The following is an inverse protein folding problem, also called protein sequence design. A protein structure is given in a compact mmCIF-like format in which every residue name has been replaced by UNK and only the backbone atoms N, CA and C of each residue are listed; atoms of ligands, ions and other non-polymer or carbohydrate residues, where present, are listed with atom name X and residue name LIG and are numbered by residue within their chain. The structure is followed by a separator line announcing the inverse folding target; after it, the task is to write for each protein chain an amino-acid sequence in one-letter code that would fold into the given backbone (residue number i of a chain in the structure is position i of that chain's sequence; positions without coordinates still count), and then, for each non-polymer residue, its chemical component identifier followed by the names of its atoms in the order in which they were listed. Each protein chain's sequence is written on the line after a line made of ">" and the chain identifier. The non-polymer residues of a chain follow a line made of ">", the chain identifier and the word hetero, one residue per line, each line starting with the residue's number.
data_IF_061536298459
#
_entry.id   IF_061536298459
#
_cell.length_a   1.000
_cell.length_b   1.000
_cell.length_c   1.000
_cell.angle_alpha   90.00
_cell.angle_beta   90.00
_cell.angle_gamma   90.00
#
_symmetry.space_group_name_H-M   'P 1'
#
loop_
_entity.id
_entity.type
_entity.pdbx_description
1 polymer ?
#
# COMPACT_ATOMS: atom_id res chain seq x y z
N UNK A 1 9.59 -12.12 3.79
CA UNK A 1 7.96 -12.11 2.92
C UNK A 1 7.25 -11.92 3.52
N UNK A 2 7.04 -12.78 4.89
CA UNK A 2 5.97 -12.60 6.15
C UNK A 2 6.01 -11.24 6.73
N UNK A 3 6.80 -10.49 7.02
CA UNK A 3 6.66 -9.09 7.00
C UNK A 3 6.35 -7.99 6.80
N UNK A 4 6.59 -8.23 5.09
CA UNK A 4 5.83 -7.75 3.98
C UNK A 4 4.22 -7.98 3.22
N UNK A 5 3.91 -9.77 3.57
CA UNK A 5 2.67 -9.69 3.55
C UNK A 5 1.87 -9.48 4.59
N UNK A 6 2.14 -9.09 5.89
CA UNK A 6 1.97 -8.72 7.32
C UNK A 6 1.06 -7.35 6.95
N UNK A 7 2.14 -6.26 6.43
CA UNK A 7 2.18 -5.09 5.81
C UNK A 7 1.56 -4.57 4.95
N UNK A 8 1.16 -5.52 3.58
CA UNK A 8 -0.14 -5.27 2.85
C UNK A 8 -1.40 -5.66 3.92
N UNK A 9 -1.74 -6.51 4.03
CA UNK A 9 -2.51 -6.93 4.81
C UNK A 9 -3.08 -5.87 5.80
N UNK A 10 -2.26 -5.69 6.42
CA UNK A 10 -2.69 -4.14 7.41
C UNK A 10 -3.13 -2.76 6.43
N UNK A 11 -2.42 -2.71 5.33
CA UNK A 11 -2.93 -1.58 4.80
C UNK A 11 -3.86 -1.67 4.08
N UNK A 12 -4.56 -3.08 3.53
CA UNK A 12 -6.00 -3.33 2.97
C UNK A 12 -6.97 -3.10 4.17
N UNK A 13 -6.96 -3.47 5.40
CA UNK A 13 -7.59 -3.57 6.83
C UNK A 13 -7.95 -2.08 6.60
N UNK A 14 -6.80 -1.66 6.66
CA UNK A 14 -6.67 0.85 6.56
C UNK A 14 -7.63 0.75 5.98
N UNK A 15 -7.86 0.92 4.71
CA UNK A 15 -8.57 1.46 3.61
C UNK A 15 -9.65 0.84 3.47
N UNK A 16 -10.32 -0.48 4.10
CA UNK A 16 -11.49 -0.79 4.21
C UNK A 16 -12.11 -0.34 5.30
N UNK A 17 -11.55 -0.09 6.41
CA UNK A 17 -11.78 0.84 7.68
C UNK A 17 -11.93 2.78 7.56
N UNK A 18 -10.96 3.14 6.17
CA UNK A 18 -11.56 4.53 5.58
C UNK A 18 -13.19 4.60 5.03
N UNK A 19 -13.09 3.04 4.62
CA UNK A 19 -14.44 2.88 3.01
C UNK A 19 -15.59 2.77 4.07
N UNK A 20 -15.65 2.51 5.05
CA UNK A 20 -16.29 2.22 5.87
C UNK A 20 -16.65 3.16 7.43
N UNK A 21 -15.94 4.88 6.81
CA UNK A 21 -15.95 5.62 7.42
C UNK A 21 -15.54 5.34 9.19
N UNK A 22 -15.11 4.22 9.79
CA UNK A 22 -14.94 4.16 10.95
C UNK A 22 -13.47 4.89 11.58
N UNK A 23 -12.71 5.13 10.41
CA UNK A 23 -11.28 6.28 11.04
C UNK A 23 -11.66 7.46 11.41
N UNK A 24 -11.27 8.35 12.32
CA UNK A 24 -11.51 9.63 12.48
C UNK A 24 -10.17 9.81 11.22
N UNK A 25 -11.35 10.97 10.36
CA UNK A 25 -10.19 11.57 9.55
C UNK A 25 -10.69 11.06 7.93
N UNK A 26 -11.84 10.61 7.74
CA UNK A 26 -12.53 9.89 7.04
C UNK A 26 -12.42 11.07 5.81
N UNK A 27 -12.58 10.22 4.39
CA UNK A 27 -12.84 11.03 3.26
C UNK A 27 -12.72 12.71 3.56
N UNK A 28 -12.07 13.62 3.37
CA UNK A 28 -12.36 15.06 2.90
C UNK A 28 -13.02 15.13 1.98
N UNK A 29 -13.93 16.68 2.21
CA UNK A 29 -15.25 16.77 1.19
C UNK A 29 -14.12 17.16 -0.40
N UNK A 30 -13.24 17.82 0.08
CA UNK A 30 -12.16 18.02 -1.29
C UNK A 30 -11.49 17.02 -1.62
N UNK A 31 -11.70 15.53 -1.26
CA UNK A 31 -10.54 14.50 -2.18
C UNK A 31 -11.79 14.14 -3.62
N UNK A 32 -10.52 14.34 -4.42
CA UNK A 32 -11.01 13.74 -5.90
C UNK A 32 -11.19 12.42 -5.95
N UNK A 33 -12.51 12.48 -7.08
CA UNK A 33 -13.09 10.64 -7.07
C UNK A 33 -12.19 10.20 -7.27
N UNK A 34 -10.92 10.20 -8.39
CA UNK A 34 -10.07 9.40 -8.85
C UNK A 34 -9.57 8.78 -7.63
N UNK A 35 -9.21 9.72 -6.44
CA UNK A 35 -8.28 8.91 -5.40
C UNK A 35 -9.10 8.39 -4.46
N UNK A 36 -10.32 8.31 -4.31
CA UNK A 36 -10.67 7.54 -3.50
C UNK A 36 -11.34 6.62 -4.44
N UNK A 37 -11.26 6.48 -5.37
CA UNK A 37 -11.49 5.07 -6.47
C UNK A 37 -10.05 4.20 -6.34
N UNK A 38 -9.10 4.94 -6.42
CA UNK A 38 -7.93 4.48 -6.30
C UNK A 38 -7.65 3.74 -4.61
N UNK A 39 -7.83 4.64 -3.86
CA UNK A 39 -8.51 3.95 -2.02
C UNK A 39 -9.04 2.75 -2.33
N UNK A 40 -9.93 3.09 -2.19
CA UNK A 40 -10.87 1.75 -2.25
C UNK A 40 -10.28 0.21 -2.73
N UNK A 41 -9.62 0.63 -4.45
CA UNK A 41 -9.53 -0.45 -5.24
C UNK A 41 -8.03 -0.90 -3.81
N UNK A 42 -7.28 -0.69 -3.46
CA UNK A 42 -6.62 -0.76 -2.42
C UNK A 42 -7.04 -1.80 -1.58
N UNK A 43 -8.36 -1.88 -0.85
CA UNK A 43 -9.12 -2.91 0.11
C UNK A 43 -9.01 -4.10 -0.61
N UNK A 44 -8.94 -4.50 -1.82
CA UNK A 44 -8.56 -6.01 -3.13
C UNK A 44 -7.15 -5.77 -2.74
N UNK A 45 -6.51 -5.40 -3.37
CA UNK A 45 -5.48 -5.28 -3.85
C UNK A 45 -4.25 -5.48 -3.20
N UNK A 46 -4.37 -4.75 -1.84
CA UNK A 46 -3.56 -5.16 -0.98
C UNK A 46 -3.54 -6.36 -0.32
N UNK A 47 -4.36 -7.52 0.20
CA UNK A 47 -4.87 -8.66 0.28
C UNK A 47 -4.54 -9.49 -1.07
N UNK A 48 -4.80 -9.09 -1.46
CA UNK A 48 -4.06 -10.12 -2.91
C UNK A 48 -2.73 -10.10 -3.39
N UNK A 49 -1.63 -9.21 -3.17
CA UNK A 49 -0.39 -9.08 -3.09
C UNK A 49 -0.08 -9.42 -1.67
N UNK A 50 -0.70 -9.50 -0.22
CA UNK A 50 -0.60 -10.49 1.04
C UNK A 50 -0.65 -11.79 0.25
N UNK A 51 -1.63 -12.27 0.19
CA UNK A 51 -1.90 -13.53 -0.12
C UNK A 51 -0.78 -13.99 -1.38
N UNK A 52 -0.42 -13.43 -2.43
CA UNK A 52 0.54 -13.96 -3.22
C UNK A 52 1.99 -13.92 -2.53
N UNK A 53 1.96 -13.17 -1.70
CA UNK A 53 3.33 -13.12 -1.26
C UNK A 53 3.47 -14.16 0.10
N UNK A 54 2.83 -14.48 0.74
CA UNK A 54 2.52 -15.60 1.67
C UNK A 54 2.74 -16.97 1.03
N UNK A 55 1.83 -16.67 -0.40
CA UNK A 55 2.34 -18.43 -1.48
C UNK A 55 3.34 -18.41 -1.96
N UNK A 56 4.54 -17.05 -1.41
CA UNK A 56 5.86 -17.46 -2.34
C UNK A 56 5.91 -16.55 -3.58
N UNK A 57 5.15 -16.10 -4.30
CA UNK A 57 4.62 -15.85 -5.55
C UNK A 57 5.12 -14.64 -5.77
N UNK A 58 6.11 -14.55 -7.12
CA UNK A 58 7.37 -13.67 -7.26
C UNK A 58 5.98 -12.15 -7.96
N UNK A 59 4.76 -12.12 -8.25
CA UNK A 59 3.71 -11.83 -8.73
C UNK A 59 3.22 -11.11 -7.08
N UNK A 60 3.60 -11.64 -6.27
CA UNK A 60 3.07 -10.92 -5.07
C UNK A 60 4.29 -10.10 -4.33
N UNK A 61 5.29 -10.23 -5.04
CA UNK A 61 6.14 -8.69 -4.49
C UNK A 61 6.64 -7.80 -5.64
N UNK A 62 5.85 -8.16 -7.08
CA UNK A 62 5.86 -7.16 -7.76
C UNK A 62 4.63 -6.17 -7.86
N UNK A 63 3.51 -6.80 -7.72
CA UNK A 63 2.40 -6.53 -7.44
C UNK A 63 2.47 -5.20 -5.77
N UNK A 64 2.81 -6.03 -4.66
CA UNK A 64 3.24 -5.18 -3.46
C UNK A 64 4.35 -4.57 -3.33
N UNK A 65 5.22 -4.29 -4.78
CA UNK A 65 6.02 -2.90 -5.13
C UNK A 65 5.34 -2.05 -5.32
N UNK A 66 4.68 -2.35 -6.48
CA UNK A 66 3.82 -1.17 -7.09
C UNK A 66 2.74 -0.44 -6.68
N UNK A 67 1.91 -1.35 -5.66
CA UNK A 67 0.99 -0.26 -4.67
C UNK A 67 1.70 -0.14 -3.51
N UNK A 68 2.72 -0.39 -2.57
CA UNK A 68 3.32 0.34 -2.11
C UNK A 68 3.65 1.70 -2.39
N UNK A 69 4.71 1.51 -3.70
CA UNK A 69 5.60 2.88 -4.85
C UNK A 69 3.94 4.25 -4.96
N UNK A 70 2.98 3.11 -5.19
CA UNK A 70 2.07 4.45 -5.66
C UNK A 70 0.79 4.76 -4.50
N UNK A 71 1.05 3.85 -3.62
CA UNK A 71 0.09 4.25 -2.47
C UNK A 71 1.07 5.60 -1.75
N UNK A 72 2.18 5.29 -1.63
CA UNK A 72 3.39 6.56 -1.28
C UNK A 72 3.10 7.98 -2.03
N UNK A 73 2.92 7.92 -3.29
CA UNK A 73 2.97 8.90 -3.81
C UNK A 73 1.34 9.43 -4.52
N UNK A 74 0.55 8.77 -3.94
CA UNK A 74 -1.03 8.98 -3.73
C UNK A 74 -1.43 9.34 -2.58
N UNK A 75 -0.97 9.28 -0.92
CA UNK A 75 -0.76 9.58 -0.29
C UNK A 75 -0.34 11.48 -0.07
N UNK A 76 0.92 10.91 -0.61
CA UNK A 76 1.66 12.38 -0.77
C UNK A 76 0.87 13.54 -1.12
N UNK A 77 0.38 12.99 -2.61
CA UNK A 77 -0.66 13.95 -3.03
C UNK A 77 -1.77 14.50 -2.22
N UNK A 78 -2.10 13.33 -1.72
CA UNK A 78 -3.63 14.16 -0.48
C UNK A 78 -2.94 15.05 0.68
N UNK A 79 -1.83 14.05 1.11
CA UNK A 79 -1.56 15.16 2.51
C UNK A 79 -0.18 16.55 2.12
N UNK A 80 0.21 16.81 1.17
CA UNK A 80 0.91 17.87 0.56
C UNK A 80 0.27 18.85 -0.61
N UNK A 81 -0.63 17.94 -1.11
CA UNK A 81 -1.31 19.19 -2.03
C UNK A 81 -2.80 19.58 -1.84
N UNK A 82 -3.31 18.06 -1.22
CA UNK A 82 -4.92 18.79 -0.88
C UNK A 82 -5.06 19.06 0.60
N UNK A 83 -4.19 18.87 1.16
CA UNK A 83 -3.98 19.19 2.40
C UNK A 83 -3.08 20.58 3.11
N UNK A 84 -4.02 21.49 3.34
CA UNK A 84 -3.46 22.83 3.49
C UNK A 84 -3.19 22.65 4.60
N UNK A 85 -3.53 21.59 6.26
CA UNK A 85 -3.33 22.06 7.10
C UNK A 85 -1.53 21.90 7.69
N UNK A 86 -1.00 23.56 7.99
CA UNK A 86 0.05 23.41 8.83
C UNK A 86 0.54 22.44 9.82
N UNK A 87 1.91 22.40 9.86
CA UNK A 87 2.68 21.21 10.89
C UNK A 87 2.24 20.07 10.31
N UNK A 88 3.11 19.03 11.30
CA UNK A 88 2.63 17.61 11.74
C UNK A 88 1.47 16.88 11.90
N UNK A 89 0.50 16.74 10.59
CA UNK A 89 -0.40 15.67 10.97
C UNK A 89 -0.64 14.38 10.74
N UNK A 90 -1.14 13.62 11.55
CA UNK A 90 -1.70 12.15 11.51
C UNK A 90 -1.03 11.60 10.07
N UNK A 91 -1.94 12.39 8.97
CA UNK A 91 -2.07 11.94 7.76
C UNK A 91 -0.21 11.68 7.11
N UNK A 92 0.48 12.98 7.42
CA UNK A 92 1.78 13.00 7.42
C UNK A 92 2.67 11.89 7.87
N UNK A 93 2.57 12.00 9.02
CA UNK A 93 2.97 10.52 9.80
C UNK A 93 2.47 9.14 9.02
N UNK A 94 1.25 9.20 8.53
CA UNK A 94 1.48 8.00 7.98
C UNK A 94 1.88 7.78 6.81
N UNK A 95 2.12 8.44 6.19
CA UNK A 95 2.56 9.00 4.54
C UNK A 95 4.24 8.72 4.87
N UNK A 96 4.81 9.50 5.59
CA UNK A 96 6.40 8.81 6.17
C UNK A 96 6.44 7.63 5.95
N UNK A 97 5.59 6.95 6.97
CA UNK A 97 5.51 5.03 7.16
C UNK A 97 5.43 4.43 6.08
N UNK A 98 4.82 4.83 4.86
CA UNK A 98 4.10 4.09 4.04
C UNK A 98 5.37 4.29 2.68
N UNK A 99 5.93 5.64 2.69
CA UNK A 99 7.18 5.80 1.69
C UNK A 99 8.37 5.02 2.28
N UNK A 100 8.61 5.23 3.43
CA UNK A 100 9.86 3.99 4.21
C UNK A 100 9.53 2.73 4.09
N UNK A 101 8.40 1.79 3.49
CA UNK A 101 8.12 0.89 3.84
C UNK A 101 8.23 0.41 1.69
N UNK A 102 7.79 1.42 1.14
CA UNK A 102 7.95 0.97 0.11
C UNK A 102 9.35 1.04 -0.44
N UNK A 103 10.36 1.82 -0.25
CA UNK A 103 11.58 1.82 -0.36
C UNK A 103 12.00 1.40 0.34
N UNK A 104 11.88 0.05 1.77
CA UNK A 104 12.34 -0.86 2.20
C UNK A 104 11.96 -1.93 1.00
N UNK A 105 10.63 -2.70 0.66
CA UNK A 105 10.31 -3.52 0.16
C UNK A 105 11.07 -3.66 -1.41
N UNK A 106 11.26 -2.57 -1.96
CA UNK A 106 11.94 -2.32 -3.66
C UNK A 106 13.30 -2.96 -3.46
N UNK A 107 13.82 -2.18 -2.19
CA UNK A 107 15.20 -1.90 -1.96
C UNK A 107 15.37 -3.90 -1.88
N UNK A 108 14.59 -4.66 -0.86
CA UNK A 108 14.89 -5.96 -0.46
C UNK A 108 13.98 -6.59 -1.42
N UNK A 109 13.76 -6.16 -2.65
CA UNK A 109 13.21 -7.00 -3.58
C UNK A 109 14.39 -7.75 -4.74
N UNK A 110 15.29 -7.40 -4.83
CA UNK A 110 16.19 -8.34 -5.63
C UNK A 110 16.86 -9.56 -4.82
N UNK A 111 16.75 -9.25 -3.82
CA UNK A 111 17.42 -10.50 -2.82
C UNK A 111 16.08 -11.34 -2.13
N UNK A 112 15.24 -10.87 -2.69
CA UNK A 112 14.02 -11.90 -2.04
C UNK A 112 13.46 -12.45 -3.22
N UNK A 113 13.40 -12.15 -4.31
CA UNK A 113 12.90 -12.72 -5.57
C UNK A 113 13.51 -14.00 -6.36
N UNK A 114 14.63 -14.49 -5.61
CA UNK A 114 15.18 -15.60 -5.72
C UNK A 114 14.66 -16.54 -5.22
N UNK A 115 14.17 -16.19 -3.87
CA UNK A 115 13.34 -17.64 -2.75
C UNK A 115 11.59 -17.91 -3.70
N UNK A 116 11.06 -16.95 -4.51
CA UNK A 116 10.20 -16.85 -4.85
C UNK A 116 10.01 -17.43 -6.27
N UNK A 117 8.86 -18.22 -6.20
CA UNK A 117 8.67 -19.41 -7.40
C UNK A 117 7.52 -18.32 -8.66
N UNK A 118 8.14 -18.47 -9.42
CA UNK A 118 7.77 -18.26 -10.77
C UNK A 118 6.51 -18.83 -11.61
N UNK A 119 5.53 -18.09 -11.92
CA UNK A 119 4.71 -19.00 -13.31
C UNK A 119 5.16 -19.51 -14.18
N UNK A 120 5.36 -20.82 -14.02
CA UNK A 120 6.25 -21.96 -14.73
C UNK A 120 7.06 -22.78 -14.73
N UNK A 121 7.60 -22.79 -13.67
CA UNK A 121 8.40 -24.00 -13.55
C UNK A 121 8.10 -25.12 -12.12
N UNK A 122 6.69 -25.19 -12.39
CA UNK A 122 5.88 -26.83 -11.90
C UNK A 122 5.99 -27.17 -13.14
N UNK A 123 7.05 -28.37 -13.65
CA UNK A 123 7.17 -28.99 -14.58
C UNK A 123 7.16 -30.69 -14.11
#
# INVERSE_FOLDING_TARGET
>A
MIAAACVLAYGGIVHLGDLLGVRPGGTRPSTPVWLMVYFTSLTVFDPLAALLLAMRRIEGLLLGCALLASDAAANGYANYVLDTTPGITPGRIGQAVVTALAVALIAAAPKAAPWLHSPGCAG
#
